data_IF_480531271713
#
_entry.id   IF_480531271713
#
_cell.length_a   1.000
_cell.length_b   1.000
_cell.length_c   1.000
_cell.angle_alpha   90.00
_cell.angle_beta   90.00
_cell.angle_gamma   90.00
#
_symmetry.space_group_name_H-M   'P 1'
#
loop_
_entity.id
_entity.type
_entity.pdbx_description
1 polymer ?
#
# COMPACT_ATOMS: atom_id res chain seq x y z
N UNK A 1 -24.58 -17.71 13.11
CA UNK A 1 -24.57 -16.22 13.11
C UNK A 1 -23.42 -15.72 12.40
N UNK A 2 -24.23 -14.82 11.36
CA UNK A 2 -23.26 -14.40 10.06
C UNK A 2 -22.14 -14.20 10.13
N UNK A 3 -21.10 -14.67 9.41
CA UNK A 3 -19.51 -14.08 9.36
C UNK A 3 -19.82 -12.68 9.50
N UNK A 4 -18.92 -12.38 10.40
CA UNK A 4 -18.82 -10.27 10.27
C UNK A 4 -18.34 -10.19 8.77
N UNK A 5 -18.59 -9.48 8.15
CA UNK A 5 -18.47 -8.95 7.00
C UNK A 5 -16.96 -8.09 6.90
N UNK A 6 -15.33 -8.27 6.77
CA UNK A 6 -14.20 -7.85 7.14
C UNK A 6 -13.90 -6.68 6.01
N UNK A 7 -13.40 -5.35 6.70
CA UNK A 7 -12.95 -4.28 6.34
C UNK A 7 -11.68 -4.33 5.86
N UNK A 8 -11.05 -4.35 4.44
CA UNK A 8 -10.28 -3.86 3.85
C UNK A 8 -10.03 -2.15 3.81
N UNK A 9 -8.80 -1.66 4.05
CA UNK A 9 -8.55 -0.34 3.54
C UNK A 9 -7.14 -0.62 2.78
N UNK A 10 -7.36 -0.13 1.26
CA UNK A 10 -5.86 0.23 0.49
C UNK A 10 -5.83 1.79 -0.36
N UNK A 11 -4.71 2.49 -0.16
CA UNK A 11 -4.39 3.51 -0.63
C UNK A 11 -3.69 3.35 -1.43
N UNK A 12 -3.70 4.33 -2.57
CA UNK A 12 -2.84 4.47 -3.57
C UNK A 12 -3.50 3.73 -4.62
N UNK A 13 -5.17 3.79 -5.11
CA UNK A 13 -5.71 2.82 -6.10
C UNK A 13 -5.55 3.67 -7.11
N UNK A 14 -4.79 3.49 -8.29
CA UNK A 14 -4.63 3.94 -9.15
C UNK A 14 -5.53 2.93 -10.51
N UNK A 15 -5.45 3.31 -11.87
CA UNK A 15 -6.38 2.69 -12.83
C UNK A 15 -6.74 1.32 -12.46
N UNK A 16 -7.10 0.60 -13.59
CA UNK A 16 -7.84 -0.76 -13.24
C UNK A 16 -6.41 -1.19 -14.04
N UNK A 17 -5.97 -2.69 -13.66
CA UNK A 17 -4.78 -3.21 -13.91
C UNK A 17 -3.58 -2.78 -13.15
N UNK A 18 -3.89 -1.48 -11.71
CA UNK A 18 -2.71 -0.99 -11.04
C UNK A 18 -2.63 -2.11 -9.93
N UNK A 19 -1.55 -1.98 -9.38
CA UNK A 19 -1.13 -3.03 -7.96
C UNK A 19 -2.31 -2.36 -7.09
N UNK A 20 -2.74 -1.31 -6.55
CA UNK A 20 -3.67 -1.28 -5.65
C UNK A 20 -4.82 -1.71 -6.36
N UNK A 21 -5.21 -1.50 -7.45
CA UNK A 21 -6.57 -2.30 -7.97
C UNK A 21 -6.78 -3.54 -7.84
N UNK A 22 -5.22 -3.88 -8.56
CA UNK A 22 -5.92 -5.59 -8.28
C UNK A 22 -5.44 -5.63 -6.52
N UNK A 23 -5.12 -5.53 -5.84
CA UNK A 23 -5.28 -5.73 -4.31
C UNK A 23 -6.99 -5.33 -3.61
N UNK A 24 -7.36 -4.38 -4.26
CA UNK A 24 -8.65 -4.02 -4.07
C UNK A 24 -9.86 -5.38 -4.59
N UNK A 25 -9.73 -5.67 -6.00
CA UNK A 25 -10.32 -6.35 -6.37
C UNK A 25 -10.09 -8.08 -5.99
N UNK A 26 -9.06 -8.14 -5.39
CA UNK A 26 -8.86 -9.18 -4.80
C UNK A 26 -9.77 -9.30 -3.46
N UNK A 27 -9.15 -8.66 -2.74
CA UNK A 27 -9.86 -8.47 -1.49
C UNK A 27 -11.39 -8.90 -1.31
N UNK A 28 -11.96 -7.98 -2.59
CA UNK A 28 -13.38 -7.95 -2.28
C UNK A 28 -13.97 -8.74 -2.92
N UNK A 29 -12.93 -10.15 -4.10
CA UNK A 29 -13.61 -11.50 -4.37
C UNK A 29 -13.51 -11.84 -3.13
N UNK A 30 -12.92 -11.93 -2.08
CA UNK A 30 -12.31 -12.44 -0.69
C UNK A 30 -13.53 -12.17 -0.03
N UNK A 31 -14.42 -11.32 -0.05
CA UNK A 31 -15.56 -11.13 0.71
C UNK A 31 -15.21 -9.56 1.32
N UNK A 32 -13.94 -9.11 1.79
CA UNK A 32 -14.11 -8.16 2.05
C UNK A 32 -15.04 -6.87 1.67
N UNK A 33 -15.16 -5.91 2.37
CA UNK A 33 -15.33 -4.52 2.07
C UNK A 33 -14.22 -3.30 2.09
N UNK A 34 -14.08 -3.06 0.59
CA UNK A 34 -12.60 -2.72 0.41
C UNK A 34 -12.69 -0.62 0.09
N UNK A 35 -12.59 -0.31 0.96
CA UNK A 35 -12.39 1.38 0.81
C UNK A 35 -11.14 1.46 0.15
N UNK A 36 -11.37 1.73 -1.26
CA UNK A 36 -10.42 2.43 -2.48
C UNK A 36 -10.42 3.89 -2.11
N UNK A 37 -8.79 4.40 -1.71
CA UNK A 37 -8.57 5.80 -1.68
C UNK A 37 -7.28 6.13 -2.67
N UNK A 38 -7.99 7.06 -3.27
CA UNK A 38 -6.65 7.73 -4.16
C UNK A 38 -7.50 9.14 -4.87
N UNK A 39 -6.70 10.40 -5.24
CA UNK A 39 -6.76 11.40 -5.97
C UNK A 39 -7.85 11.13 -7.09
N UNK A 40 -7.77 10.11 -7.95
CA UNK A 40 -8.82 10.10 -8.96
C UNK A 40 -10.05 9.46 -8.78
N UNK A 41 -11.15 10.59 -8.36
CA UNK A 41 -12.74 10.12 -8.47
C UNK A 41 -12.76 8.98 -9.57
N UNK A 42 -12.67 9.46 -10.83
CA UNK A 42 -13.08 8.58 -11.98
C UNK A 42 -12.45 7.44 -12.13
N UNK A 43 -11.28 7.28 -11.75
CA UNK A 43 -10.93 5.75 -11.57
C UNK A 43 -11.59 4.98 -10.35
N UNK A 44 -11.30 5.42 -9.06
CA UNK A 44 -11.92 4.99 -8.60
C UNK A 44 -13.37 4.31 -8.53
N UNK A 45 -14.45 5.57 -9.13
CA UNK A 45 -16.25 5.26 -9.51
C UNK A 45 -15.97 4.05 -10.57
N UNK A 46 -14.95 4.14 -11.39
CA UNK A 46 -15.24 3.22 -12.83
C UNK A 46 -14.93 1.76 -11.80
N UNK A 47 -13.80 1.99 -11.13
CA UNK A 47 -13.48 0.48 -10.45
C UNK A 47 -14.84 -0.22 -9.92
N UNK A 48 -15.40 0.93 -9.00
CA UNK A 48 -16.83 0.88 -8.06
C UNK A 48 -17.65 0.46 -8.62
N UNK A 49 -17.84 0.90 -10.12
CA UNK A 49 -19.33 0.11 -10.79
C UNK A 49 -19.22 -1.19 -11.16
N UNK A 50 -17.57 -1.76 -11.42
CA UNK A 50 -17.50 -2.53 -12.45
C UNK A 50 -17.19 -3.74 -11.08
N UNK A 51 -16.83 -3.67 -10.10
CA UNK A 51 -16.33 -4.83 -9.28
C UNK A 51 -17.23 -4.55 -7.72
N UNK A 52 -17.72 -6.13 -7.27
CA UNK A 52 -17.98 -6.17 -6.21
C UNK A 52 -17.49 -5.77 -5.03
N UNK A 53 -18.04 -5.18 -3.67
CA UNK A 53 -17.52 -5.13 -2.49
C UNK A 53 -16.28 -3.87 -2.34
N UNK A 54 -16.13 -3.21 -3.56
CA UNK A 54 -15.16 -2.17 -3.58
C UNK A 54 -15.53 -0.77 -3.51
N UNK A 55 -15.35 0.43 -2.99
CA UNK A 55 -16.27 1.50 -2.29
C UNK A 55 -14.88 2.68 -2.62
N UNK A 56 -15.82 3.54 -3.26
CA UNK A 56 -15.00 5.19 -3.66
C UNK A 56 -14.97 6.07 -2.37
N UNK A 57 -13.30 6.64 -1.76
CA UNK A 57 -13.15 7.41 -0.89
C UNK A 57 -12.17 8.10 -2.12
N UNK A 58 -12.58 9.04 -2.51
CA UNK A 58 -11.70 10.41 -3.30
C UNK A 58 -11.01 11.17 -1.98
N UNK A 59 -9.81 10.80 -1.94
CA UNK A 59 -8.93 11.69 -1.11
C UNK A 59 -7.46 11.61 -1.58
N UNK A 60 -6.30 12.71 -1.34
CA UNK A 60 -5.35 12.86 -1.64
C UNK A 60 -4.51 12.67 0.06
N UNK A 61 -4.16 11.68 0.39
CA UNK A 61 -3.56 10.77 1.49
C UNK A 61 -2.39 11.75 2.08
N UNK A 62 -1.82 12.71 1.03
CA UNK A 62 -0.99 13.61 1.68
C UNK A 62 -1.33 14.98 2.08
N UNK A 63 -3.11 15.34 1.63
CA UNK A 63 -3.65 16.14 2.50
C UNK A 63 -4.01 15.23 4.03
N UNK A 64 -3.36 15.54 5.07
CA UNK A 64 -2.70 14.61 6.02
C UNK A 64 -4.93 15.01 7.36
N UNK A 65 -5.19 16.46 7.00
CA UNK A 65 -6.31 16.88 7.24
C UNK A 65 -7.81 15.90 7.05
N UNK A 66 -7.47 15.82 5.35
CA UNK A 66 -8.68 15.34 5.21
C UNK A 66 -8.62 13.96 4.89
N UNK A 67 -7.41 13.52 4.92
CA UNK A 67 -7.17 11.63 4.98
C UNK A 67 -7.89 11.83 6.26
N UNK A 68 -7.78 12.31 7.45
CA UNK A 68 -8.09 11.77 8.75
C UNK A 68 -9.58 11.80 8.39
N UNK A 69 -10.05 12.77 8.08
CA UNK A 69 -11.36 12.67 8.12
C UNK A 69 -11.78 12.04 7.15
N UNK A 70 -11.41 11.44 5.74
CA UNK A 70 -11.88 9.73 5.02
C UNK A 70 -11.58 8.69 5.96
N UNK A 71 -10.64 8.47 6.83
CA UNK A 71 -10.63 7.19 7.58
C UNK A 71 -12.26 7.12 8.37
N UNK A 72 -12.04 8.51 8.85
CA UNK A 72 -12.97 8.23 9.86
C UNK A 72 -14.62 7.82 9.45
N UNK A 73 -14.82 8.79 8.02
CA UNK A 73 -15.84 8.35 7.06
C UNK A 73 -16.01 6.87 6.57
N UNK A 74 -14.56 6.47 6.24
CA UNK A 74 -14.89 4.86 6.57
C UNK A 74 -15.40 4.32 6.92
N UNK A 75 -14.89 4.22 8.47
CA UNK A 75 -15.14 3.65 9.83
C UNK A 75 -16.47 3.88 10.05
N UNK A 76 -17.43 4.73 9.79
CA UNK A 76 -18.48 5.34 9.97
C UNK A 76 -19.45 4.27 9.48
N UNK A 77 -18.96 4.36 7.76
CA UNK A 77 -19.92 3.97 6.65
C UNK A 77 -19.75 1.98 6.43
N UNK A 78 -18.40 1.60 6.71
CA UNK A 78 -17.98 0.15 6.30
C UNK A 78 -17.46 -0.57 7.63
N UNK A 79 -17.33 -0.25 8.66
CA UNK A 79 -16.73 -0.35 10.19
C UNK A 79 -15.37 -0.21 10.05
N UNK A 80 -14.70 -0.86 11.04
CA UNK A 80 -13.46 -0.63 11.69
C UNK A 80 -13.00 -1.79 10.64
N UNK A 81 -11.66 -0.93 10.37
CA UNK A 81 -10.73 -1.66 8.99
C UNK A 81 -9.84 -3.21 10.55
N UNK A 82 -9.94 -4.32 9.32
CA UNK A 82 -9.51 -5.67 9.43
C UNK A 82 -7.85 -5.58 9.07
N UNK A 83 -7.87 -4.86 8.04
CA UNK A 83 -6.93 -5.37 7.04
C UNK A 83 -6.01 -3.62 6.56
N UNK A 84 -5.45 -3.24 6.74
CA UNK A 84 -4.73 -1.66 5.70
C UNK A 84 -3.83 -2.21 5.22
N UNK A 85 -3.79 -0.85 4.19
CA UNK A 85 -2.62 -1.78 3.08
C UNK A 85 -2.18 -0.40 2.42
N UNK A 86 -0.98 0.32 2.51
CA UNK A 86 -0.74 1.62 2.51
C UNK A 86 0.41 1.45 1.23
N UNK A 87 -0.24 1.61 -0.27
CA UNK A 87 0.18 1.18 -1.23
C UNK A 87 0.33 2.90 -2.14
N UNK A 88 -0.15 3.98 -1.84
CA UNK A 88 0.21 4.79 -2.23
C UNK A 88 1.38 5.97 -2.10
N UNK A 89 2.20 5.83 -3.40
CA UNK A 89 3.63 6.38 -3.41
C UNK A 89 3.93 8.09 -4.08
N UNK A 90 4.71 8.34 -3.45
CA UNK A 90 5.25 10.02 -3.76
C UNK A 90 6.91 9.92 -4.31
N UNK A 91 7.33 10.11 -5.14
CA UNK A 91 8.54 9.90 -6.23
C UNK A 91 9.01 10.80 -6.68
N UNK A 92 10.28 11.70 -6.72
CA UNK A 92 10.61 12.32 -6.99
C UNK A 92 11.83 12.26 -7.67
N UNK A 93 12.06 12.13 -8.39
CA UNK A 93 13.29 11.70 -9.70
C UNK A 93 14.15 13.01 -10.36
N UNK A 94 15.62 12.93 -9.76
CA UNK A 94 16.51 13.71 -10.21
C UNK A 94 17.59 14.48 -9.34
N UNK A 95 18.69 15.44 -9.99
CA UNK A 95 20.15 15.54 -9.32
C UNK A 95 18.81 16.17 -8.10
N UNK A 96 19.98 15.74 -6.83
CA UNK A 96 19.57 16.91 -5.37
C UNK A 96 19.81 18.08 -5.99
N UNK A 97 20.98 18.84 -6.79
CA UNK A 97 20.89 20.02 -7.16
C UNK A 97 19.96 20.93 -7.28
N UNK A 98 19.07 20.08 -7.98
CA UNK A 98 18.08 20.54 -8.97
C UNK A 98 16.42 20.12 -8.72
N UNK A 99 16.43 19.15 -7.66
CA UNK A 99 15.26 19.35 -6.98
C UNK A 99 14.71 20.39 -6.21
N UNK A 100 13.31 20.49 -5.97
CA UNK A 100 12.86 21.55 -5.26
C UNK A 100 12.99 20.57 -3.61
N UNK A 101 13.11 21.24 -2.63
CA UNK A 101 13.13 20.64 -1.09
C UNK A 101 11.64 20.54 -0.81
N UNK A 102 10.69 21.35 -1.43
CA UNK A 102 9.78 20.94 -1.04
C UNK A 102 8.61 19.48 -1.90
N UNK A 103 9.27 18.72 -2.58
CA UNK A 103 9.48 17.44 -3.01
C UNK A 103 9.71 16.45 -1.54
N UNK A 104 10.18 16.97 -1.39
CA UNK A 104 11.08 15.81 -0.42
C UNK A 104 9.92 15.71 0.52
N UNK A 105 9.84 17.32 1.28
CA UNK A 105 8.81 16.68 2.06
C UNK A 105 7.34 16.31 1.88
N UNK A 106 6.80 16.80 0.62
CA UNK A 106 5.52 15.93 0.10
C UNK A 106 6.07 14.45 0.14
N UNK A 107 7.23 13.64 -0.17
CA UNK A 107 7.31 12.67 -0.19
C UNK A 107 7.29 12.22 1.16
N UNK A 108 7.68 12.70 1.99
CA UNK A 108 7.71 12.70 3.42
C UNK A 108 6.02 12.45 3.86
N UNK A 109 5.25 13.43 3.57
CA UNK A 109 3.92 13.38 4.11
C UNK A 109 3.24 12.26 3.26
N UNK A 110 2.97 11.65 1.87
CA UNK A 110 3.01 11.00 1.48
C UNK A 110 3.20 9.37 1.87
N UNK A 111 4.34 8.93 1.82
CA UNK A 111 5.11 8.09 1.98
C UNK A 111 5.29 7.60 3.74
N UNK A 112 5.27 8.51 4.15
CA UNK A 112 5.74 8.23 5.53
C UNK A 112 4.73 8.31 6.32
N UNK A 113 4.74 9.81 6.61
CA UNK A 113 3.44 10.33 7.76
C UNK A 113 2.02 9.77 7.50
N UNK A 114 1.74 9.98 6.26
CA UNK A 114 0.09 9.34 5.58
C UNK A 114 0.29 7.81 6.15
N UNK A 115 1.13 6.81 6.40
CA UNK A 115 0.98 6.00 7.24
C UNK A 115 0.87 6.03 8.77
N UNK A 116 2.03 6.37 9.36
CA UNK A 116 1.58 7.19 10.52
C UNK A 116 0.16 7.50 11.25
N UNK A 117 -1.02 7.83 10.23
CA UNK A 117 -1.87 8.73 10.22
C UNK A 117 -2.93 6.90 9.89
N UNK A 118 -2.88 6.51 8.98
CA UNK A 118 -3.37 5.44 8.57
C UNK A 118 -3.61 4.43 9.93
N UNK A 119 -2.46 4.06 10.14
CA UNK A 119 -2.28 3.50 11.98
C UNK A 119 -3.16 4.03 12.94
N UNK A 120 -2.89 4.94 13.29
CA UNK A 120 -3.60 5.83 14.12
C UNK A 120 -4.73 5.80 14.28
N UNK A 121 -5.59 5.78 13.03
CA UNK A 121 -6.79 5.88 13.09
C UNK A 121 -7.50 4.50 13.15
N UNK A 122 -6.68 3.06 13.14
CA UNK A 122 -7.34 2.14 12.46
C UNK A 122 -6.63 1.09 13.59
N UNK A 123 -5.67 1.17 14.23
CA UNK A 123 -4.72 0.27 15.06
C UNK A 123 -5.34 0.06 16.71
N UNK A 124 -6.27 1.71 17.07
CA UNK A 124 -7.11 0.91 17.91
C UNK A 124 -8.56 -0.01 18.43
N UNK A 125 -9.21 -0.23 17.14
CA UNK A 125 -9.94 -0.94 16.78
C UNK A 125 -9.25 -2.32 16.91
N UNK A 126 -7.89 -2.44 16.09
CA UNK A 126 -7.18 -3.33 16.09
C UNK A 126 -7.17 -4.53 16.97
N UNK A 127 -6.27 -3.41 17.88
CA UNK A 127 -5.75 -4.09 19.79
C UNK A 127 -7.23 -4.28 19.65
N UNK A 128 -8.55 -3.68 20.08
CA UNK A 128 -9.64 -4.01 20.76
C UNK A 128 -9.97 -5.74 20.60
N UNK A 129 -9.37 -6.18 19.19
CA UNK A 129 -9.85 -7.44 19.21
C UNK A 129 -8.79 -8.25 19.01
N UNK A 130 -7.49 -7.85 19.14
CA UNK A 130 -6.20 -8.91 19.34
C UNK A 130 -6.03 -9.32 18.22
N UNK A 131 -6.40 -8.91 17.05
CA UNK A 131 -6.53 -9.03 15.25
C UNK A 131 -6.54 -8.25 14.01
N UNK A 132 -5.01 -8.19 13.20
CA UNK A 132 -5.24 -7.04 12.61
C UNK A 132 -4.17 -7.13 11.63
N UNK A 133 -3.77 -6.71 10.08
CA UNK A 133 -3.16 -6.83 9.49
C UNK A 133 -2.77 -5.36 8.61
N UNK A 134 -1.52 -4.87 8.76
CA UNK A 134 -0.71 -4.00 8.21
C UNK A 134 -0.06 -4.06 7.06
N UNK A 135 -0.52 -3.74 5.84
CA UNK A 135 0.62 -4.29 4.97
C UNK A 135 0.98 -2.87 4.24
N UNK A 136 2.43 -3.21 3.86
CA UNK A 136 2.94 -1.55 3.52
C UNK A 136 3.80 -2.13 1.79
N UNK A 137 3.25 -1.32 0.83
CA UNK A 137 3.78 -1.61 -0.39
C UNK A 137 5.72 -0.67 0.01
N UNK A 138 6.82 -1.69 -0.37
CA UNK A 138 8.20 -0.89 -0.56
C UNK A 138 8.76 -1.56 -1.84
N UNK A 139 10.02 -0.67 -1.81
CA UNK A 139 10.86 -0.97 -3.17
C UNK A 139 12.62 -1.32 -2.64
N UNK A 140 13.19 -1.72 -3.26
CA UNK A 140 14.49 -1.52 -2.64
C UNK A 140 15.01 0.06 -2.42
N UNK A 141 14.54 0.79 -2.45
CA UNK A 141 14.87 2.34 -2.41
C UNK A 141 14.80 2.48 -0.30
N UNK A 142 13.92 1.36 -0.19
CA UNK A 142 13.63 1.44 0.83
C UNK A 142 15.38 0.59 1.96
N UNK A 143 15.97 0.22 1.41
CA UNK A 143 17.20 -0.79 1.57
C UNK A 143 18.54 -0.14 1.14
N UNK A 144 18.35 0.73 0.15
CA UNK A 144 19.77 1.37 -0.49
C UNK A 144 19.33 2.94 -1.24
N UNK A 145 20.79 3.64 -1.11
CA UNK A 145 20.16 4.96 -2.25
C UNK A 145 20.26 4.76 -3.52
N UNK A 146 19.96 5.43 -4.20
CA UNK A 146 20.63 5.32 -5.76
C UNK A 146 20.67 6.63 -6.22
N UNK A 147 21.82 7.03 -7.28
CA UNK A 147 21.46 8.24 -7.82
C UNK A 147 19.89 8.83 -8.70
N UNK A 148 20.05 9.71 -8.60
CA UNK A 148 18.61 10.62 -8.64
C UNK A 148 17.63 9.89 -8.32
N UNK A 149 17.54 9.56 -7.07
CA UNK A 149 16.86 8.77 -6.14
C UNK A 149 16.73 8.74 -4.91
N UNK A 150 17.28 10.19 -4.77
CA UNK A 150 17.69 10.25 -2.99
C UNK A 150 16.43 11.03 -2.32
N UNK A 151 15.85 11.94 -2.59
CA UNK A 151 14.67 12.30 -1.98
C UNK A 151 13.46 11.08 -2.06
N UNK A 152 13.46 9.82 -2.74
CA UNK A 152 12.49 8.89 -2.56
C UNK A 152 12.91 7.55 -1.83
N UNK A 153 14.70 7.50 -2.14
CA UNK A 153 14.67 6.46 -0.95
C UNK A 153 14.81 6.77 0.26
N UNK A 154 15.47 8.06 0.90
CA UNK A 154 14.92 8.61 2.41
C UNK A 154 13.90 8.39 2.49
N UNK A 155 12.81 8.84 1.91
CA UNK A 155 10.97 8.77 2.73
C UNK A 155 10.93 6.82 2.82
N UNK A 156 11.20 5.95 1.74
CA UNK A 156 10.48 4.63 1.88
C UNK A 156 11.69 4.07 3.15
N UNK A 157 13.37 4.77 3.03
CA UNK A 157 13.71 4.17 4.06
C UNK A 157 12.87 4.12 5.72
N UNK A 158 12.93 5.42 5.91
CA UNK A 158 11.73 5.81 7.00
C UNK A 158 10.75 5.39 7.19
N UNK A 159 9.98 4.64 6.01
CA UNK A 159 8.44 4.19 5.89
C UNK A 159 8.82 2.89 6.26
N UNK A 160 10.10 2.15 5.99
CA UNK A 160 10.32 1.11 6.21
C UNK A 160 10.58 0.63 7.63
N UNK A 161 11.80 1.94 8.65
CA UNK A 161 11.96 1.49 9.71
C UNK A 161 10.22 2.41 10.57
N UNK A 162 9.76 2.95 10.06
CA UNK A 162 8.26 3.52 10.92
C UNK A 162 7.46 2.11 11.05
N UNK A 163 7.71 1.17 9.76
CA UNK A 163 6.72 -0.08 10.24
C UNK A 163 7.48 -1.12 10.49
N UNK A 164 8.76 -1.26 10.81
CA UNK A 164 9.51 -2.15 11.79
C UNK A 164 9.06 -1.82 13.31
N UNK A 165 9.23 -0.17 13.22
CA UNK A 165 8.85 0.02 14.80
C UNK A 165 7.05 -0.60 15.15
N UNK A 166 6.53 -0.26 14.35
CA UNK A 166 4.76 -0.76 14.53
C UNK A 166 5.17 -2.07 14.40
N UNK A 167 5.38 -3.18 14.25
CA UNK A 167 5.53 -4.62 13.88
C UNK A 167 6.46 -4.98 15.18
N UNK A 168 7.26 -4.32 15.92
CA UNK A 168 7.99 -5.00 17.11
C UNK A 168 6.89 -4.59 18.59
N UNK A 169 6.25 -3.12 18.21
CA UNK A 169 5.57 -2.60 19.30
C UNK A 169 4.30 -3.22 19.78
N UNK A 170 3.73 -3.78 18.31
CA UNK A 170 2.01 -4.29 18.16
C UNK A 170 2.13 -5.69 17.77
N UNK A 171 3.26 -6.47 17.51
CA UNK A 171 2.99 -7.80 16.88
C UNK A 171 2.90 -8.62 18.17
N UNK A 172 3.39 -8.59 19.10
CA UNK A 172 2.75 -9.41 20.76
C UNK A 172 1.67 -9.01 21.12
N UNK A 173 0.99 -7.78 20.40
CA UNK A 173 -0.37 -7.65 20.52
C UNK A 173 -1.43 -8.33 20.04
N UNK A 174 -0.64 -9.03 18.73
CA UNK A 174 -1.75 -9.46 17.91
C UNK A 174 -2.20 -8.54 16.55
N UNK A 175 -1.40 -8.28 15.96
CA UNK A 175 -1.25 -6.80 15.02
C UNK A 175 0.14 -7.36 13.90
N UNK A 176 -0.22 -8.55 12.87
CA UNK A 176 0.46 -8.21 12.00
C UNK A 176 1.05 -7.24 10.80
N UNK A 177 2.14 -6.91 10.99
CA UNK A 177 3.09 -6.01 9.70
C UNK A 177 3.35 -6.37 8.83
N UNK A 178 3.30 -6.03 8.12
CA UNK A 178 4.81 -6.65 6.67
C UNK A 178 5.06 -5.97 6.07
N UNK A 179 6.12 -5.41 5.16
CA UNK A 179 6.64 -4.47 4.70
C UNK A 179 7.14 -5.27 3.06
N UNK A 180 6.77 -5.34 1.79
CA UNK A 180 6.71 -5.62 1.07
C UNK A 180 7.49 -4.92 0.22
N UNK A 181 8.93 -5.71 0.08
CA UNK A 181 10.19 -4.95 -1.29
C UNK A 181 9.73 -5.75 -2.27
N UNK A 182 9.39 -4.40 -3.23
CA UNK A 182 9.04 -5.10 -5.13
C UNK A 182 10.22 -4.64 -5.55
N UNK A 183 11.23 -5.25 -5.36
CA UNK A 183 12.48 -5.34 -6.65
C UNK A 183 11.51 -5.66 -8.13
N UNK A 184 11.31 -4.60 -8.84
CA UNK A 184 10.74 -5.05 -9.94
C UNK A 184 10.11 -3.72 -10.88
N UNK A 185 10.72 -3.69 -12.32
CA UNK A 185 9.54 -2.56 -13.11
C UNK A 185 7.93 -4.10 -12.42
N UNK A 186 7.15 -2.67 -12.48
CA UNK A 186 5.52 -4.07 -12.54
C UNK A 186 4.82 -3.24 -13.72
N UNK A 187 4.05 -4.24 -13.72
CA UNK A 187 3.47 -4.66 -15.25
C UNK A 187 2.00 -3.61 -15.43
N UNK A 188 2.34 -2.39 -15.09
CA UNK A 188 1.02 -1.62 -15.18
C UNK A 188 1.24 -0.47 -16.43
N UNK A 189 -0.13 -0.12 -16.73
CA UNK A 189 -0.42 0.84 -18.07
C UNK A 189 0.73 1.83 -17.58
N UNK A 190 0.73 2.22 -16.92
CA UNK A 190 1.84 3.22 -16.24
C UNK A 190 3.05 3.01 -15.97
N UNK A 191 3.67 1.78 -16.30
CA UNK A 191 5.11 1.39 -15.78
C UNK A 191 5.64 0.89 -17.25
N UNK A 192 5.07 -0.07 -17.49
CA UNK A 192 5.29 -0.96 -18.69
C UNK A 192 5.94 0.35 -20.04
N UNK A 193 5.07 0.87 -20.58
CA UNK A 193 5.12 1.78 -22.03
C UNK A 193 5.94 3.29 -21.81
N UNK A 194 6.89 3.39 -20.16
CA UNK A 194 7.18 4.32 -20.17
C UNK A 194 8.55 4.02 -19.73
N UNK A 195 8.85 3.03 -19.10
CA UNK A 195 10.09 2.58 -18.44
C UNK A 195 10.48 1.67 -19.41
N UNK A 196 10.02 0.45 -19.90
CA UNK A 196 10.61 -0.40 -20.30
C UNK A 196 9.64 -1.46 -21.43
N UNK A 197 9.26 -0.73 -22.55
CA UNK A 197 8.57 -0.67 -23.43
C UNK A 197 8.71 -2.35 -24.12
N UNK A 198 10.34 -2.57 -24.18
CA UNK A 198 10.92 -3.71 -25.09
C UNK A 198 11.44 -5.13 -24.61
N UNK A 199 10.82 -4.54 -23.17
CA UNK A 199 11.15 -6.19 -21.99
C UNK A 199 10.31 -7.16 -22.27
N UNK A 200 10.76 -8.19 -22.60
CA UNK A 200 9.79 -9.64 -22.55
C UNK A 200 8.81 -9.58 -20.58
N UNK A 201 7.94 -10.11 -20.85
CA UNK A 201 6.71 -11.00 -19.99
C UNK A 201 7.20 -11.47 -18.28
N UNK A 202 8.55 -11.87 -18.82
CA UNK A 202 8.91 -12.10 -17.45
C UNK A 202 9.71 -11.41 -16.80
N UNK A 203 10.15 -10.31 -17.51
CA UNK A 203 11.04 -9.11 -16.63
C UNK A 203 9.93 -8.42 -15.74
N UNK A 204 8.55 -8.44 -15.89
CA UNK A 204 8.11 -7.79 -15.12
C UNK A 204 7.09 -8.64 -13.92
N UNK A 205 6.96 -7.82 -13.06
CA UNK A 205 6.08 -8.58 -11.54
C UNK A 205 4.55 -8.12 -12.00
N UNK A 206 3.34 -8.83 -11.90
CA UNK A 206 2.18 -9.10 -12.01
C UNK A 206 1.50 -8.15 -10.74
N UNK A 207 0.57 -7.15 -11.29
CA UNK A 207 0.07 -6.78 -10.12
C UNK A 207 -1.06 -7.77 -9.23
N UNK A 208 -1.44 -8.90 -10.28
CA UNK A 208 -2.32 -9.94 -9.67
C UNK A 208 -1.18 -10.69 -8.63
N UNK A 209 -0.31 -10.55 -8.72
CA UNK A 209 0.48 -11.58 -8.52
C UNK A 209 1.08 -11.11 -6.76
N UNK A 210 1.39 -10.00 -6.57
CA UNK A 210 1.78 -8.83 -5.92
C UNK A 210 0.89 -9.01 -4.71
N UNK A 211 -0.76 -8.81 -5.29
CA UNK A 211 -1.60 -8.57 -4.54
C UNK A 211 -2.66 -10.45 -3.78
N UNK A 212 -2.36 -11.44 -4.90
CA UNK A 212 -2.07 -12.53 -4.37
C UNK A 212 -1.02 -13.01 -3.09
N UNK A 213 0.39 -12.59 -3.03
CA UNK A 213 1.21 -13.03 -1.87
C UNK A 213 0.43 -11.55 -0.96
N UNK A 214 0.35 -10.05 -0.97
CA UNK A 214 -0.39 -9.75 0.36
C UNK A 214 -1.71 -10.38 0.89
N UNK A 215 -2.40 -11.28 -0.15
CA UNK A 215 -3.85 -12.38 0.61
C UNK A 215 -3.29 -12.85 1.35
N UNK A 216 -2.18 -13.86 0.42
CA UNK A 216 -1.35 -14.88 1.84
C UNK A 216 -0.81 -14.03 2.74
N UNK A 217 -0.14 -13.74 2.93
CA UNK A 217 0.24 -13.02 4.47
C UNK A 217 -0.66 -12.09 5.36
N UNK A 218 -1.54 -11.64 4.93
CA UNK A 218 -2.72 -11.87 5.71
C UNK A 218 -2.88 -13.15 6.55
N UNK A 219 -3.30 -14.29 5.78
CA UNK A 219 -3.70 -15.48 6.06
C UNK A 219 -2.39 -16.25 7.08
N UNK A 220 -1.35 -15.64 7.02
CA UNK A 220 -0.23 -16.70 7.40
C UNK A 220 -0.58 -16.82 9.05
N UNK A 221 0.26 -18.25 9.08
CA UNK A 221 -0.16 -18.02 11.13
C UNK A 221 1.24 -17.28 11.63
N UNK A 222 -0.22 -17.19 13.08
CA UNK A 222 0.79 -16.34 14.01
C UNK A 222 2.20 -16.38 14.29
N UNK A 223 2.43 -18.07 14.03
CA UNK A 223 3.67 -18.61 14.57
C UNK A 223 4.67 -18.32 13.54
N UNK A 224 4.41 -17.73 12.68
CA UNK A 224 5.34 -17.87 11.33
C UNK A 224 5.24 -16.42 10.65
N UNK A 225 4.79 -15.11 11.12
CA UNK A 225 4.37 -14.10 10.92
C UNK A 225 5.96 -13.42 10.03
N UNK A 226 6.04 -13.06 8.60
CA UNK A 226 6.80 -12.47 7.76
C UNK A 226 6.60 -10.55 8.48
N UNK A 227 8.10 -10.19 8.77
CA UNK A 227 7.98 -8.15 8.64
C UNK A 227 8.36 -8.52 6.80
N UNK A 228 9.28 -8.86 6.31
CA UNK A 228 9.52 -8.77 5.02
C UNK A 228 9.73 -9.28 4.39
N UNK A 229 9.14 -9.02 3.38
CA UNK A 229 8.70 -10.11 2.21
C UNK A 229 8.88 -8.98 1.01
N UNK A 230 9.82 -10.53 0.26
CA UNK A 230 10.74 -9.25 -0.81
C UNK A 230 10.36 -10.17 -2.05
N UNK A 231 9.89 -9.56 -3.08
CA UNK A 231 9.39 -10.07 -4.67
C UNK A 231 9.87 -9.43 -5.44
N UNK A 232 10.15 -10.55 -6.40
CA UNK A 232 11.28 -10.25 -7.62
C UNK A 232 10.82 -11.37 -8.88
N UNK A 233 10.58 -11.00 -10.10
CA UNK A 233 10.52 -11.50 -11.26
C UNK A 233 11.56 -12.51 -11.61
N UNK A 234 11.68 -13.49 -11.89
CA UNK A 234 12.50 -14.88 -12.00
C UNK A 234 13.40 -14.20 -13.38
N UNK A 235 12.79 -13.22 -14.36
CA UNK A 235 13.76 -12.95 -15.39
C UNK A 235 14.39 -11.31 -15.57
N UNK A 236 14.27 -11.07 -14.17
CA UNK A 236 14.68 -9.51 -14.20
C UNK A 236 16.38 -10.25 -14.23
N UNK A 237 17.44 -9.49 -14.23
CA UNK A 237 18.68 -9.21 -13.64
C UNK A 237 19.19 -9.17 -12.35
N UNK A 238 20.30 -9.40 -11.67
CA UNK A 238 20.21 -8.59 -10.20
C UNK A 238 21.40 -7.78 -10.50
#
# INVERSE_FOLDING_TARGET
MSEKEKVCIVTGVGPDKGTGAEIAKLFGKKKYKVAMIARSKKNLNDLEKKYKNIFSYPCDVGDLENFKKTLKKIKNNLGPADVVIHNAPSASRGSILKLNPDDLELNFRVNTTALLHLVRETLPSMLSKKKGSILITGNTAATRGKSHWGFFASTKAAQRILAESIAREFGPKGIHVAYFIIDAAIDTPRTRPYMQPDKPDDYFSKPTAIAEEMYKTVLQDKSTWSFRVELRPFGETW
#
